data_IF_338816795116
#
_entry.id   IF_338816795116
#
_cell.length_a   1.000
_cell.length_b   1.000
_cell.length_c   1.000
_cell.angle_alpha   90.00
_cell.angle_beta   90.00
_cell.angle_gamma   90.00
#
_symmetry.space_group_name_H-M   'P 1'
#
loop_
_entity.id
_entity.type
_entity.pdbx_description
1 polymer ?
#
# COMPACT_ATOMS: atom_id res chain seq x y z
N UNK A 1 1.95 -3.63 15.79
CA UNK A 1 1.61 -5.37 15.80
C UNK A 1 2.90 -5.76 15.06
N UNK A 2 3.49 -6.39 15.02
CA UNK A 2 4.86 -7.23 14.49
C UNK A 2 4.08 -8.71 13.93
N UNK A 3 4.09 -9.39 13.38
CA UNK A 3 3.78 -10.10 12.74
C UNK A 3 5.36 -11.02 12.59
N UNK A 4 5.52 -12.26 13.22
CA UNK A 4 6.22 -13.13 12.56
C UNK A 4 5.97 -13.47 11.44
N UNK A 5 6.37 -13.92 10.23
CA UNK A 5 6.48 -14.83 9.56
C UNK A 5 7.71 -14.85 8.45
N UNK A 6 8.63 -16.00 8.81
CA UNK A 6 9.84 -16.51 8.39
C UNK A 6 10.66 -15.54 7.93
N UNK A 7 11.72 -14.87 8.87
CA UNK A 7 12.73 -14.63 8.99
C UNK A 7 12.77 -13.24 8.64
N UNK A 8 11.87 -12.48 7.78
CA UNK A 8 11.69 -11.04 7.06
C UNK A 8 11.07 -10.02 7.70
N UNK A 9 11.80 -9.30 8.81
CA UNK A 9 11.06 -8.05 9.48
C UNK A 9 10.91 -7.55 8.15
N UNK A 10 9.35 -7.03 8.44
CA UNK A 10 8.75 -6.16 7.40
C UNK A 10 8.33 -4.65 8.45
N UNK A 11 9.35 -4.14 8.09
CA UNK A 11 9.30 -2.39 8.91
C UNK A 11 8.06 -2.07 7.41
N UNK A 12 6.76 -1.66 8.21
CA UNK A 12 5.94 -1.16 7.77
C UNK A 12 6.86 0.45 8.00
N UNK A 13 7.01 0.76 7.46
CA UNK A 13 7.78 2.51 8.03
C UNK A 13 6.80 3.35 8.79
N UNK A 14 6.14 3.11 9.82
CA UNK A 14 6.14 4.03 10.96
C UNK A 14 7.07 5.21 10.83
N UNK A 15 7.27 6.07 10.11
CA UNK A 15 7.15 7.27 9.97
C UNK A 15 6.95 8.29 11.37
N UNK A 16 7.34 8.15 12.30
CA UNK A 16 7.11 9.38 13.33
C UNK A 16 7.49 10.61 13.00
N UNK A 17 7.05 10.94 11.97
CA UNK A 17 7.35 12.35 11.47
C UNK A 17 6.00 12.78 10.94
N UNK A 18 5.49 13.55 12.30
CA UNK A 18 4.00 14.16 12.33
C UNK A 18 3.47 14.40 10.41
N UNK A 19 2.85 13.12 10.29
CA UNK A 19 1.68 13.83 8.97
C UNK A 19 0.95 14.72 9.26
N UNK A 20 1.15 15.66 8.86
CA UNK A 20 0.35 17.01 9.37
C UNK A 20 -0.47 16.63 7.98
N UNK A 21 -2.04 16.55 8.41
CA UNK A 21 -2.78 16.38 7.23
C UNK A 21 -2.91 17.86 6.53
N UNK A 22 -2.69 17.57 5.42
CA UNK A 22 -2.54 19.11 4.18
C UNK A 22 -4.42 19.23 3.39
N UNK A 23 -4.81 19.99 3.90
CA UNK A 23 -6.06 20.03 2.95
C UNK A 23 -5.62 20.25 1.58
N UNK A 24 -6.36 19.53 0.44
CA UNK A 24 -6.48 19.32 -0.27
C UNK A 24 -7.98 19.12 -1.28
N UNK A 25 -7.72 20.84 -1.97
CA UNK A 25 -9.14 20.92 -3.09
C UNK A 25 -9.21 19.63 -4.02
N UNK A 26 -10.45 19.48 -4.50
CA UNK A 26 -10.44 18.69 -5.91
C UNK A 26 -11.81 18.69 -6.14
N UNK A 27 -11.85 18.72 -7.63
CA UNK A 27 -13.24 18.56 -8.19
C UNK A 27 -13.82 17.04 -8.52
N UNK A 28 -14.91 16.86 -8.71
CA UNK A 28 -15.59 15.28 -8.75
C UNK A 28 -16.48 15.96 -9.28
N UNK A 29 -17.35 14.59 -10.29
CA UNK A 29 -18.67 14.54 -9.97
C UNK A 29 -19.65 14.82 -9.22
N UNK A 30 -20.52 14.79 -9.23
CA UNK A 30 -21.78 15.56 -8.35
C UNK A 30 -22.11 13.88 -7.79
N UNK A 31 -22.77 13.02 -8.66
CA UNK A 31 -22.58 11.67 -8.23
C UNK A 31 -21.86 10.81 -7.31
N UNK A 32 -20.70 10.99 -7.85
CA UNK A 32 -19.49 10.62 -6.85
C UNK A 32 -19.75 11.15 -5.36
N UNK A 33 -19.69 12.39 -5.26
CA UNK A 33 -20.29 12.76 -4.09
C UNK A 33 -21.42 12.68 -2.98
N UNK A 34 -22.36 12.43 -3.59
CA UNK A 34 -23.53 11.99 -3.47
C UNK A 34 -23.45 10.46 -2.82
N UNK A 35 -22.45 9.41 -3.72
CA UNK A 35 -22.29 8.39 -3.23
C UNK A 35 -21.63 8.23 -1.76
N UNK A 36 -20.19 9.19 -2.06
CA UNK A 36 -19.70 9.40 -0.46
C UNK A 36 -20.40 9.77 0.32
N UNK A 37 -21.42 10.60 0.05
CA UNK A 37 -22.28 11.04 1.70
C UNK A 37 -23.00 10.10 1.87
N UNK A 38 -23.78 9.43 1.33
CA UNK A 38 -24.54 7.88 1.38
C UNK A 38 -23.66 7.03 2.05
N UNK A 39 -22.58 6.61 2.09
CA UNK A 39 -21.82 5.80 3.07
C UNK A 39 -21.41 6.91 4.76
N UNK A 40 -21.12 8.08 4.31
CA UNK A 40 -21.31 8.53 5.68
C UNK A 40 -22.49 8.79 6.37
N UNK A 41 -23.46 8.87 5.48
CA UNK A 41 -25.02 9.03 6.54
C UNK A 41 -25.10 7.44 6.92
N UNK A 42 -24.93 6.32 6.23
CA UNK A 42 -24.89 5.26 6.80
C UNK A 42 -23.97 4.53 7.62
N UNK A 43 -23.27 5.73 8.36
CA UNK A 43 -22.52 5.32 9.68
C UNK A 43 -21.24 4.16 8.74
N UNK A 44 -21.03 4.32 7.39
CA UNK A 44 -19.80 3.78 7.36
C UNK A 44 -18.42 4.04 7.88
N UNK A 45 -18.73 5.90 8.01
CA UNK A 45 -17.28 6.54 7.81
C UNK A 45 -17.52 7.41 8.52
N UNK A 46 -17.10 8.30 9.54
CA UNK A 46 -17.64 8.89 10.68
C UNK A 46 -17.57 10.65 9.90
N UNK A 47 -16.95 10.58 8.38
CA UNK A 47 -16.80 11.79 7.65
C UNK A 47 -16.17 11.68 6.06
N UNK A 48 -16.34 12.26 5.37
CA UNK A 48 -15.98 12.22 3.73
C UNK A 48 -14.47 12.15 3.77
N UNK A 49 -13.66 13.07 5.09
CA UNK A 49 -12.59 13.32 4.89
C UNK A 49 -11.19 11.37 5.13
N UNK A 50 -12.59 10.93 6.10
CA UNK A 50 -11.91 9.38 6.03
C UNK A 50 -11.96 8.38 5.48
N UNK A 51 -13.37 8.62 4.52
CA UNK A 51 -14.13 7.81 3.73
C UNK A 51 -12.89 7.27 2.61
N UNK A 52 -12.35 9.26 2.17
CA UNK A 52 -11.49 9.47 0.68
C UNK A 52 -9.90 8.84 1.12
N UNK A 53 -9.99 9.27 2.67
CA UNK A 53 -8.34 8.63 3.34
C UNK A 53 -8.18 7.00 2.95
N UNK A 54 -9.16 6.38 3.31
CA UNK A 54 -9.23 5.27 3.18
C UNK A 54 -8.87 4.47 1.62
N UNK A 55 -9.85 4.78 1.17
CA UNK A 55 -9.71 4.75 -0.48
C UNK A 55 -8.51 5.01 -0.98
N UNK A 56 -7.92 6.51 -0.63
CA UNK A 56 -6.68 6.50 -0.87
C UNK A 56 -5.77 5.51 -0.25
N UNK A 57 -5.81 5.01 0.77
CA UNK A 57 -4.73 3.69 1.25
C UNK A 57 -4.98 2.69 0.65
N UNK A 58 -6.23 2.37 0.09
CA UNK A 58 -6.04 1.28 -0.26
C UNK A 58 -5.75 1.47 -1.83
N UNK A 59 -5.83 2.26 -2.48
CA UNK A 59 -5.03 2.68 -4.30
C UNK A 59 -3.88 2.71 -3.18
N UNK A 60 -3.17 3.62 -2.84
CA UNK A 60 -1.48 3.58 -2.71
C UNK A 60 -0.70 2.10 -2.71
N UNK A 61 -1.64 1.25 -1.47
CA UNK A 61 -1.05 -0.03 -1.14
C UNK A 61 -1.16 -0.93 -2.47
N UNK A 62 -2.74 -0.91 -3.02
CA UNK A 62 -2.97 -1.94 -4.44
C UNK A 62 -1.70 -1.41 -5.52
N UNK A 63 -0.89 -0.35 -5.67
CA UNK A 63 -0.05 -0.25 -6.75
C UNK A 63 1.20 -0.33 -6.27
N UNK A 64 1.55 -0.04 -4.91
CA UNK A 64 2.73 -0.36 -4.63
C UNK A 64 3.40 -1.66 -4.18
N UNK A 65 2.29 -2.66 -3.62
CA UNK A 65 2.66 -4.47 -3.97
C UNK A 65 2.78 -4.65 -5.48
N UNK A 66 1.73 -4.10 -6.30
CA UNK A 66 1.85 -4.33 -7.80
C UNK A 66 3.81 -3.94 -8.27
N UNK A 67 4.28 -3.28 -7.86
CA UNK A 67 5.25 -2.40 -8.05
C UNK A 67 6.84 -3.72 -7.61
N UNK A 68 6.29 -4.15 -6.83
CA UNK A 68 7.12 -4.63 -5.80
C UNK A 68 7.21 -6.26 -6.35
N UNK A 69 6.12 -7.03 -6.57
CA UNK A 69 5.92 -8.16 -7.61
C UNK A 69 6.52 -8.12 -9.13
N UNK A 70 7.11 -7.16 -9.53
CA UNK A 70 7.93 -7.21 -11.20
C UNK A 70 9.26 -6.91 -11.11
N UNK A 71 9.48 -6.46 -9.15
CA UNK A 71 10.71 -6.23 -9.14
C UNK A 71 11.99 -7.08 -8.43
N UNK A 72 10.80 -8.62 -8.19
CA UNK A 72 11.36 -9.51 -7.50
C UNK A 72 11.80 -10.62 -8.37
N UNK A 73 11.30 -10.53 -9.73
CA UNK A 73 11.78 -11.61 -10.89
C UNK A 73 12.90 -11.71 -11.46
N UNK A 74 13.91 -10.37 -11.33
CA UNK A 74 15.18 -10.27 -11.93
C UNK A 74 16.21 -10.67 -11.01
N UNK A 75 16.39 -11.55 -9.79
CA UNK A 75 17.51 -12.02 -9.25
C UNK A 75 17.57 -13.47 -8.42
N UNK A 76 17.26 -13.92 -9.93
CA UNK A 76 17.51 -15.14 -9.72
C UNK A 76 18.20 -16.24 -11.09
N UNK A 77 18.90 -16.07 -11.80
CA UNK A 77 19.79 -16.68 -12.42
C UNK A 77 21.37 -16.51 -13.01
N UNK A 78 21.85 -16.87 -11.52
CA UNK A 78 23.44 -17.51 -11.53
C UNK A 78 23.25 -19.12 -11.52
N UNK A 79 23.63 -19.56 -12.87
CA UNK A 79 23.90 -20.98 -12.79
C UNK A 79 25.08 -21.18 -11.79
N UNK A 80 24.51 -22.65 -10.73
CA UNK A 80 25.83 -23.00 -9.99
C UNK A 80 27.22 -23.55 -11.09
N UNK A 81 28.35 -22.52 -11.12
CA UNK A 81 29.49 -23.33 -11.21
C UNK A 81 29.54 -24.98 -11.33
N UNK A 82 30.03 -25.40 -12.35
CA UNK A 82 30.44 -26.68 -12.05
C UNK A 82 31.65 -27.11 -11.53
N UNK A 83 31.49 -27.49 -9.79
CA UNK A 83 32.77 -27.62 -9.01
C UNK A 83 33.21 -28.84 -9.52
N UNK A 84 34.30 -28.62 -10.16
CA UNK A 84 35.77 -29.30 -10.52
C UNK A 84 35.64 -30.11 -9.49
N UNK A 85 35.42 -31.17 -9.17
CA UNK A 85 35.61 -32.57 -8.02
C UNK A 85 37.03 -33.02 -8.97
N UNK A 86 38.47 -32.19 -8.57
CA UNK A 86 39.46 -33.16 -8.61
C UNK A 86 39.78 -34.27 -8.01
N UNK A 87 40.20 -35.30 -8.74
CA UNK A 87 41.08 -36.18 -8.69
C UNK A 87 42.24 -36.43 -8.89
#
# INVERSE_FOLDING_TARGET
MTFINAGKIVYMPRSKSQDRMTLISVHVPKKMLEELDELVRRGIFPNRSEAIRAALRDLLYKEVFKTKAAREEEKEEEPPLPLLKGR
#
